data_IF_272629660382
#
_entry.id   IF_272629660382
#
_cell.length_a   1.000
_cell.length_b   1.000
_cell.length_c   1.000
_cell.angle_alpha   90.00
_cell.angle_beta   90.00
_cell.angle_gamma   90.00
#
_symmetry.space_group_name_H-M   'P 1'
#
loop_
_entity.id
_entity.type
_entity.pdbx_description
1 polymer ?
#
# COMPACT_ATOMS: atom_id res chain seq x y z
N UNK A 1 2.94 11.42 -5.54
CA UNK A 1 3.17 13.04 -5.59
C UNK A 1 4.20 13.67 -6.76
N UNK A 2 5.06 12.68 -6.79
CA UNK A 2 6.25 13.09 -7.78
C UNK A 2 5.66 13.63 -9.55
N UNK A 3 4.40 13.03 -9.86
CA UNK A 3 4.32 13.23 -11.81
C UNK A 3 4.99 11.76 -11.95
N UNK A 4 4.44 12.15 -13.23
CA UNK A 4 4.79 10.74 -14.30
C UNK A 4 6.44 10.99 -14.78
N UNK A 5 7.16 12.31 -14.55
CA UNK A 5 8.54 12.03 -15.05
C UNK A 5 9.33 11.06 -14.05
N UNK A 6 9.05 10.92 -12.74
CA UNK A 6 9.56 10.40 -11.47
C UNK A 6 9.25 9.47 -11.27
N UNK A 7 7.80 9.04 -11.57
CA UNK A 7 7.11 7.41 -10.89
C UNK A 7 7.43 6.89 -12.05
N UNK A 8 7.21 7.10 -13.43
CA UNK A 8 7.08 5.96 -14.84
C UNK A 8 9.07 6.22 -14.90
N UNK A 9 9.76 6.53 -14.30
CA UNK A 9 11.42 6.48 -13.99
C UNK A 9 11.38 5.29 -13.12
N UNK A 10 10.60 5.12 -11.99
CA UNK A 10 10.84 4.66 -10.86
C UNK A 10 10.26 2.92 -11.22
N UNK A 11 9.05 2.98 -11.91
CA UNK A 11 9.03 1.74 -12.59
C UNK A 11 9.70 1.24 -13.32
N UNK A 12 10.16 1.76 -13.49
CA UNK A 12 11.38 0.98 -15.14
C UNK A 12 12.76 0.78 -14.55
N UNK A 13 12.90 1.60 -13.65
CA UNK A 13 14.20 1.14 -12.81
C UNK A 13 14.34 0.02 -12.02
N UNK A 14 13.14 -0.10 -10.85
CA UNK A 14 13.14 -0.75 -9.86
C UNK A 14 12.73 -1.70 -10.36
N UNK A 15 13.84 -3.22 -9.66
CA UNK A 15 14.34 -4.47 -9.83
C UNK A 15 13.05 -5.57 -9.08
N UNK A 16 11.72 -4.57 -8.54
CA UNK A 16 10.46 -5.24 -8.12
C UNK A 16 9.67 -4.72 -9.23
N UNK A 17 8.32 -5.71 -9.39
CA UNK A 17 7.45 -5.07 -9.71
C UNK A 17 6.62 -3.80 -8.97
N UNK A 18 6.06 -3.23 -9.56
CA UNK A 18 4.96 -2.03 -8.86
C UNK A 18 3.54 -2.55 -9.46
N UNK A 19 2.69 -2.57 -8.34
CA UNK A 19 1.26 -3.12 -8.57
C UNK A 19 -0.05 -1.91 -7.87
N UNK A 20 -0.84 -2.14 -9.07
CA UNK A 20 -1.69 -1.00 -8.93
C UNK A 20 -2.85 -1.50 -8.89
N UNK A 21 -3.79 -2.04 -9.22
CA UNK A 21 -4.95 -2.70 -9.71
C UNK A 21 -6.01 -1.95 -10.16
N UNK A 22 -6.48 -0.64 -9.22
CA UNK A 22 -7.08 0.26 -9.89
C UNK A 22 -6.51 1.38 -9.77
N UNK A 23 -5.47 1.60 -10.64
CA UNK A 23 -4.92 2.56 -11.16
C UNK A 23 -5.16 2.76 -13.10
N UNK A 24 -6.05 3.43 -13.38
CA UNK A 24 -6.32 2.81 -14.65
C UNK A 24 -6.07 3.73 -15.68
N UNK A 25 -5.29 3.61 -16.94
CA UNK A 25 -4.69 4.64 -17.87
C UNK A 25 -6.29 4.91 -18.83
N UNK A 26 -6.66 5.87 -18.57
CA UNK A 26 -7.78 6.68 -19.52
C UNK A 26 -7.70 6.58 -20.79
N UNK A 27 -6.43 6.12 -21.35
CA UNK A 27 -6.50 6.30 -22.52
C UNK A 27 -6.54 4.52 -23.46
N UNK A 28 -6.25 4.01 -22.25
CA UNK A 28 -7.06 2.06 -22.51
C UNK A 28 -7.76 1.80 -21.73
N UNK A 29 -8.12 1.85 -21.34
CA UNK A 29 -9.03 1.61 -20.00
C UNK A 29 -8.60 0.48 -19.02
N UNK A 30 -6.98 0.46 -19.03
CA UNK A 30 -6.50 -0.75 -18.59
C UNK A 30 -5.95 -0.61 -17.41
N UNK A 31 -4.99 -1.33 -16.57
CA UNK A 31 -4.30 -0.90 -15.20
C UNK A 31 -2.98 -0.26 -15.74
N UNK A 32 -2.56 0.86 -15.57
CA UNK A 32 -1.66 1.69 -15.72
C UNK A 32 -0.14 1.17 -15.09
N UNK A 33 -0.15 0.05 -14.22
CA UNK A 33 0.85 -0.55 -13.88
C UNK A 33 0.77 -2.20 -13.16
N UNK A 34 1.19 -3.02 -12.91
CA UNK A 34 0.62 -4.75 -13.09
C UNK A 34 -0.28 -4.67 -12.12
N UNK A 35 -1.41 -5.27 -11.80
CA UNK A 35 -2.43 -5.08 -10.78
C UNK A 35 -1.78 -6.16 -10.35
N UNK A 36 -1.18 -7.09 -10.78
CA UNK A 36 -1.10 -8.42 -9.47
C UNK A 36 0.37 -9.00 -9.77
N UNK A 37 0.89 -9.13 -8.51
CA UNK A 37 1.82 -10.79 -9.09
C UNK A 37 1.72 -11.87 -8.70
N UNK A 38 2.29 -12.93 -9.05
CA UNK A 38 1.81 -14.31 -8.82
C UNK A 38 3.92 -14.55 -8.83
N UNK A 39 3.61 -15.62 -6.86
CA UNK A 39 4.76 -15.60 -6.94
C UNK A 39 4.66 -17.41 -6.45
N UNK A 40 5.75 -17.76 -7.18
CA UNK A 40 5.20 -19.86 -6.36
C UNK A 40 6.58 -20.15 -5.63
N UNK A 41 6.20 -20.20 -4.62
CA UNK A 41 7.16 -20.70 -3.85
C UNK A 41 6.75 -22.71 -3.04
N UNK A 42 8.15 -23.44 -3.50
CA UNK A 42 8.09 -24.91 -3.04
C UNK A 42 6.53 -25.29 -3.37
N UNK A 43 5.56 -25.14 -5.24
CA UNK A 43 4.54 -25.75 -5.29
C UNK A 43 3.05 -24.83 -4.95
N UNK A 44 3.42 -23.83 -4.08
CA UNK A 44 2.28 -22.80 -3.78
C UNK A 44 2.55 -21.42 -4.45
N UNK A 45 0.83 -21.24 -4.86
CA UNK A 45 1.25 -20.32 -5.63
C UNK A 45 0.44 -19.04 -4.74
N UNK A 46 1.24 -17.89 -5.12
CA UNK A 46 0.65 -16.67 -3.86
C UNK A 46 0.47 -15.86 -4.80
N UNK A 47 -0.75 -15.37 -4.90
CA UNK A 47 -1.13 -13.61 -5.57
C UNK A 47 -0.93 -12.57 -4.56
N UNK A 48 -0.45 -11.62 -5.31
CA UNK A 48 -0.11 -10.55 -4.11
C UNK A 48 -1.40 -9.38 -5.12
N UNK A 49 -2.41 -8.54 -5.23
CA UNK A 49 -2.85 -7.72 -5.37
C UNK A 49 -2.44 -6.51 -4.68
N UNK A 50 -2.18 -5.40 -5.58
CA UNK A 50 -1.79 -4.07 -5.25
C UNK A 50 -2.83 -2.92 -5.36
N UNK A 51 -2.93 -2.23 -4.50
CA UNK A 51 -3.91 -1.14 -4.65
C UNK A 51 -3.56 0.43 -4.11
N UNK A 52 -4.58 1.36 -4.51
CA UNK A 52 -3.81 2.55 -3.91
C UNK A 52 -5.27 3.16 -3.74
N UNK A 53 -5.33 4.15 -2.48
CA UNK A 53 -6.34 5.02 -2.19
C UNK A 53 -6.93 5.80 -3.81
N UNK A 54 -8.14 5.70 -4.00
CA UNK A 54 -8.58 6.59 -4.91
C UNK A 54 -8.89 8.19 -4.66
N UNK A 55 -8.66 8.73 -3.38
CA UNK A 55 -8.63 9.96 -3.14
C UNK A 55 -7.52 10.91 -3.81
N UNK A 56 -6.50 10.72 -4.78
CA UNK A 56 -5.33 11.20 -5.33
C UNK A 56 -5.96 12.59 -5.73
N UNK A 57 -6.97 12.63 -6.43
CA UNK A 57 -7.57 13.85 -7.25
C UNK A 57 -7.82 14.66 -6.40
N UNK A 58 -8.06 14.67 -4.93
CA UNK A 58 -8.57 15.80 -4.09
C UNK A 58 -6.94 16.35 -3.45
N UNK A 59 -5.53 15.76 -3.31
CA UNK A 59 -4.68 16.45 -2.75
C UNK A 59 -3.77 16.86 -3.86
N UNK A 60 -3.88 16.12 -5.38
CA UNK A 60 -2.74 16.65 -6.16
C UNK A 60 -3.37 17.24 -7.27
N UNK A 61 -2.63 18.16 -7.85
CA UNK A 61 -2.83 18.82 -9.02
C UNK A 61 -2.63 17.89 -10.06
N UNK A 62 -4.00 18.00 -11.24
CA UNK A 62 -4.38 17.16 -12.50
C UNK A 62 -2.87 16.66 -13.67
N UNK A 63 -2.28 17.76 -13.27
CA UNK A 63 -1.07 17.61 -14.39
C UNK A 63 -0.39 16.46 -13.39
N UNK A 64 -0.09 16.31 -12.15
CA UNK A 64 0.95 14.90 -11.43
C UNK A 64 0.10 13.90 -11.53
N UNK A 65 -1.05 13.22 -12.19
CA UNK A 65 -1.73 12.65 -12.48
C UNK A 65 -2.72 12.10 -13.41
N UNK A 66 -2.29 13.27 -14.62
CA UNK A 66 -3.02 13.44 -16.22
C UNK A 66 -3.29 12.04 -16.81
N UNK A 67 -4.03 11.51 -17.17
CA UNK A 67 -4.45 10.18 -18.19
C UNK A 67 -4.76 9.53 -17.26
N UNK A 68 -4.39 9.12 -15.89
CA UNK A 68 -5.39 8.43 -14.72
C UNK A 68 -6.34 8.69 -14.48
N UNK A 69 -6.77 7.52 -13.77
CA UNK A 69 -8.25 7.25 -12.98
C UNK A 69 -7.58 6.29 -11.82
N UNK A 70 -8.41 6.76 -10.66
CA UNK A 70 -8.81 5.67 -9.51
C UNK A 70 -9.95 5.23 -9.47
N UNK A 71 -9.71 4.01 -9.63
CA UNK A 71 -11.18 3.24 -8.91
C UNK A 71 -11.65 2.86 -7.64
N UNK A 72 -13.13 2.81 -7.13
CA UNK A 72 -13.14 2.14 -5.92
C UNK A 72 -12.78 1.21 -5.69
N UNK A 73 -12.00 0.96 -4.58
CA UNK A 73 -10.82 0.00 -4.37
C UNK A 73 -11.73 -1.20 -3.88
N UNK A 74 -12.80 -1.46 -2.83
CA UNK A 74 -14.11 -2.50 -2.92
C UNK A 74 -14.68 -3.17 -4.41
N UNK A 75 -15.01 -2.58 -5.30
CA UNK A 75 -15.11 -2.67 -6.48
C UNK A 75 -13.97 -3.37 -7.14
N UNK A 76 -12.92 -2.72 -7.28
CA UNK A 76 -12.07 -2.94 -8.19
C UNK A 76 -11.52 -3.86 -7.33
N UNK A 77 -11.12 -4.44 -6.09
CA UNK A 77 -10.70 -5.37 -5.33
C UNK A 77 -11.60 -6.69 -5.58
N UNK A 78 -12.81 -6.32 -5.83
CA UNK A 78 -14.37 -8.03 -6.51
C UNK A 78 -13.88 -8.39 -7.26
N UNK A 79 -13.90 -7.22 -8.74
CA UNK A 79 -13.34 -7.88 -9.69
C UNK A 79 -11.77 -8.70 -10.07
N UNK A 80 -11.14 -7.90 -9.69
CA UNK A 80 -9.59 -8.69 -9.53
C UNK A 80 -9.79 -10.04 -8.84
N UNK A 81 -10.00 -10.08 -7.32
CA UNK A 81 -10.22 -11.46 -6.46
C UNK A 81 -10.77 -12.61 -7.53
N UNK A 82 -11.90 -11.82 -8.01
CA UNK A 82 -12.96 -12.82 -8.71
C UNK A 82 -11.82 -13.27 -10.32
N UNK A 83 -11.35 -12.67 -10.73
CA UNK A 83 -10.25 -12.92 -11.94
C UNK A 83 -8.90 -13.80 -11.28
N UNK A 84 -8.81 -14.13 -10.22
CA UNK A 84 -7.44 -14.28 -9.52
C UNK A 84 -7.95 -15.74 -9.16
N UNK A 85 -9.24 -15.61 -8.96
CA UNK A 85 -9.95 -17.64 -8.76
C UNK A 85 -10.13 -18.13 -9.31
N UNK A 86 -10.62 -17.36 -10.63
CA UNK A 86 -10.96 -18.30 -11.60
C UNK A 86 -9.94 -18.57 -12.79
N UNK A 87 -8.75 -17.42 -12.71
CA UNK A 87 -7.77 -17.77 -13.96
C UNK A 87 -6.24 -18.38 -13.05
N UNK A 88 -6.12 -17.72 -12.53
CA UNK A 88 -5.15 -18.06 -11.66
C UNK A 88 -4.80 -18.75 -10.52
N UNK A 89 -6.26 -19.26 -9.76
CA UNK A 89 -6.34 -20.17 -8.96
C UNK A 89 -5.27 -19.83 -7.34
N UNK A 90 -4.89 -19.29 -7.14
CA UNK A 90 -3.53 -19.28 -6.01
C UNK A 90 -4.02 -19.99 -5.06
N UNK A 91 -3.50 -20.31 -4.20
CA UNK A 91 -3.71 -20.94 -2.83
C UNK A 91 -3.73 -20.20 -1.82
N UNK A 92 -3.19 -18.89 -2.11
CA UNK A 92 -2.97 -17.53 -1.05
C UNK A 92 -3.04 -16.68 -2.03
N UNK A 93 -4.35 -15.59 -1.13
CA UNK A 93 -4.24 -14.11 -1.92
C UNK A 93 -3.46 -12.95 -0.38
N UNK A 94 -2.75 -12.29 -1.09
CA UNK A 94 -2.43 -10.97 -0.13
C UNK A 94 -2.69 -9.87 -0.75
N UNK A 95 -3.08 -8.84 -0.06
CA UNK A 95 -3.75 -7.24 -0.45
C UNK A 95 -2.15 -6.07 -0.04
N UNK A 96 -1.81 -5.41 -0.82
CA UNK A 96 -0.92 -4.62 -0.56
C UNK A 96 -1.31 -3.38 -1.30
N UNK A 97 -1.98 -2.40 0.31
CA UNK A 97 -2.70 -1.31 -0.42
C UNK A 97 -1.52 -0.34 0.30
N UNK A 98 -1.64 0.47 -0.31
CA UNK A 98 -1.62 2.11 0.33
C UNK A 98 -2.88 2.58 0.41
N UNK A 99 -3.67 2.74 1.02
CA UNK A 99 -5.06 3.11 1.44
C UNK A 99 -4.74 3.02 3.23
N UNK A 100 -5.64 3.27 3.85
CA UNK A 100 -5.44 3.57 5.98
C UNK A 100 -6.57 2.54 5.65
N UNK A 101 -6.77 2.66 7.17
CA UNK A 101 -7.77 1.73 7.80
C UNK A 101 -9.12 1.83 7.50
N UNK A 102 -9.84 3.06 7.81
CA UNK A 102 -11.03 3.39 7.23
C UNK A 102 -11.31 4.74 7.83
N UNK A 103 -11.82 5.64 7.07
CA UNK A 103 -11.91 6.96 7.16
C UNK A 103 -11.84 7.88 6.15
N UNK A 104 -11.10 8.81 7.02
CA UNK A 104 -10.66 10.16 5.37
C UNK A 104 -11.37 10.97 4.87
N UNK A 105 -11.54 11.03 3.18
CA UNK A 105 -12.51 11.39 2.59
C UNK A 105 -13.46 10.33 1.86
N UNK A 106 -14.74 10.77 2.36
CA UNK A 106 -15.54 10.01 1.70
C UNK A 106 -16.33 10.57 1.05
N UNK A 107 -16.89 9.67 0.19
CA UNK A 107 -17.97 10.40 -1.30
C UNK A 107 -18.84 9.41 -1.50
N UNK A 108 -19.88 9.79 -2.51
CA UNK A 108 -20.68 8.50 -2.81
C UNK A 108 -19.96 7.41 -3.80
N UNK A 109 -18.78 8.14 -4.30
CA UNK A 109 -18.26 7.03 -5.26
C UNK A 109 -16.76 6.23 -4.73
N UNK A 110 -16.37 6.86 -3.46
CA UNK A 110 -15.26 5.78 -2.96
C UNK A 110 -15.11 7.04 -1.29
N UNK A 111 -14.55 5.87 -0.54
CA UNK A 111 -13.88 6.32 0.50
C UNK A 111 -12.25 5.88 0.19
N UNK A 112 -11.42 7.42 0.71
CA UNK A 112 -9.83 7.42 0.82
C UNK A 112 -9.25 6.23 1.35
N UNK A 113 -10.10 6.03 2.97
CA UNK A 113 -9.22 4.74 3.51
C UNK A 113 -10.09 3.49 3.58
N UNK A 114 -10.10 2.20 3.08
CA UNK A 114 -10.62 1.50 2.48
C UNK A 114 -10.12 -0.23 2.57
N UNK A 115 -8.83 -0.09 3.79
CA UNK A 115 -8.20 -1.44 3.92
C UNK A 115 -9.21 -2.53 4.55
N UNK A 116 -9.49 -1.74 5.42
CA UNK A 116 -10.56 -2.33 6.41
C UNK A 116 -11.79 -2.90 5.68
N UNK A 117 -12.25 -1.80 5.22
CA UNK A 117 -13.72 -2.65 4.21
C UNK A 117 -13.46 -3.25 2.84
N UNK A 118 -12.54 -3.52 2.40
CA UNK A 118 -12.03 -4.18 1.95
C UNK A 118 -11.87 -6.03 2.27
N UNK A 119 -11.33 -5.93 3.18
CA UNK A 119 -10.60 -7.14 3.92
C UNK A 119 -12.27 -7.73 4.64
N UNK A 120 -13.69 -6.72 5.35
CA UNK A 120 -14.64 -7.19 5.50
C UNK A 120 -15.43 -7.58 4.41
N UNK A 121 -15.56 -6.69 3.31
CA UNK A 121 -16.67 -7.33 2.19
C UNK A 121 -16.47 -8.05 0.60
N UNK A 122 -14.78 -8.05 0.74
CA UNK A 122 -14.33 -8.56 -0.46
C UNK A 122 -13.53 -10.19 -0.10
N UNK A 123 -14.66 -11.16 0.18
CA UNK A 123 -13.96 -12.28 0.58
C UNK A 123 -12.87 -13.03 -0.96
N UNK A 124 -11.88 -13.85 -0.01
CA UNK A 124 -10.91 -13.95 -0.82
C UNK A 124 -9.34 -13.92 -0.28
N UNK A 125 -9.22 -12.75 0.46
CA UNK A 125 -8.06 -12.37 1.15
C UNK A 125 -7.80 -13.15 2.24
N UNK A 126 -6.33 -13.45 2.43
CA UNK A 126 -6.06 -14.17 3.78
C UNK A 126 -5.28 -13.21 4.47
N UNK A 127 -4.44 -12.31 3.91
CA UNK A 127 -3.76 -11.12 4.18
C UNK A 127 -3.72 -10.12 3.93
N UNK A 128 -3.83 -8.42 4.49
CA UNK A 128 -4.09 -7.50 3.93
C UNK A 128 -2.58 -6.69 4.48
N UNK A 129 -1.69 -6.17 3.96
CA UNK A 129 -0.48 -5.29 4.47
C UNK A 129 -1.37 -3.75 3.66
N UNK A 130 -1.14 -3.01 4.65
CA UNK A 130 -1.52 -1.46 4.38
C UNK A 130 -1.39 -0.38 5.06
N UNK A 131 -1.54 0.89 4.83
CA UNK A 131 -0.73 2.14 5.50
C UNK A 131 -1.28 2.96 4.89
N UNK A 132 -0.92 4.62 4.63
CA UNK A 132 -1.26 5.70 4.18
C UNK A 132 -1.84 6.45 5.92
N UNK A 133 -2.55 5.97 6.62
CA UNK A 133 -3.26 7.01 7.33
C UNK A 133 -1.97 7.42 8.38
N UNK A 134 -0.63 6.41 8.40
CA UNK A 134 0.33 6.83 9.65
C UNK A 134 -0.05 6.08 10.97
N UNK A 135 -1.10 4.94 10.96
CA UNK A 135 -1.55 4.25 12.29
C UNK A 135 -0.43 3.09 12.11
N UNK A 136 -0.73 2.73 13.24
CA UNK A 136 0.14 1.60 13.90
C UNK A 136 -1.47 0.23 14.30
N UNK A 137 -1.18 -0.04 13.25
CA UNK A 137 -2.71 -1.38 13.22
C UNK A 137 -2.10 -3.27 13.32
N UNK A 138 -2.90 -3.36 14.29
CA UNK A 138 -2.86 -5.21 13.84
C UNK A 138 -4.34 -5.36 14.82
N UNK A 139 -4.97 -5.94 13.21
CA UNK A 139 -6.38 -6.75 13.54
C UNK A 139 -6.77 -7.96 12.74
N UNK A 140 -7.67 -8.88 13.18
CA UNK A 140 -8.12 -9.72 12.57
C UNK A 140 -9.04 -10.12 12.38
N UNK A 141 -10.00 -9.51 11.12
CA UNK A 141 -11.25 -9.00 10.90
C UNK A 141 -12.31 -10.44 10.48
N UNK A 142 -13.25 -11.17 10.24
CA UNK A 142 -14.14 -11.35 9.83
C UNK A 142 -14.29 -10.79 8.55
N UNK A 143 -14.45 -11.26 7.18
CA UNK A 143 -15.24 -10.91 5.88
C UNK A 143 -16.37 -11.72 5.83
N UNK A 144 -17.45 -11.71 4.79
CA UNK A 144 -18.39 -11.30 4.12
C UNK A 144 -18.33 -13.33 4.11
N UNK A 145 -17.35 -13.79 3.96
CA UNK A 145 -17.69 -15.53 3.87
C UNK A 145 -17.69 -15.87 5.95
N UNK A 146 -17.54 -15.34 5.95
CA UNK A 146 -17.10 -15.73 7.66
C UNK A 146 -15.59 -16.36 8.04
N UNK A 147 -14.71 -15.94 6.79
CA UNK A 147 -13.38 -16.29 7.10
C UNK A 147 -12.30 -15.56 7.79
N UNK A 148 -11.51 -15.31 8.68
CA UNK A 148 -10.98 -14.14 9.29
C UNK A 148 -9.50 -13.96 7.99
N UNK A 149 -9.41 -12.60 8.24
CA UNK A 149 -8.46 -11.97 7.59
C UNK A 149 -7.08 -11.02 8.44
N UNK A 150 -6.22 -11.23 8.09
CA UNK A 150 -5.17 -10.67 9.12
C UNK A 150 -4.75 -9.55 8.24
N UNK A 151 -5.01 -8.11 9.27
CA UNK A 151 -4.54 -6.77 8.78
C UNK A 151 -3.95 -6.57 9.50
N UNK A 152 -2.55 -5.78 8.44
CA UNK A 152 -1.24 -4.78 8.99
C UNK A 152 -1.05 -4.05 8.79
N UNK A 153 -0.91 -2.54 9.95
CA UNK A 153 -0.36 -1.08 9.33
C UNK A 153 0.78 -1.40 10.43
N UNK A 154 2.16 -1.34 9.82
CA UNK A 154 3.21 -0.70 10.21
C UNK A 154 3.48 0.79 10.89
N UNK A 155 2.53 1.89 10.29
CA UNK A 155 2.44 3.18 10.56
C UNK A 155 3.67 3.68 9.47
N UNK A 156 4.07 5.11 9.87
CA UNK A 156 4.99 5.67 9.50
C UNK A 156 6.19 5.43 9.58
N UNK A 157 7.20 6.55 9.00
CA UNK A 157 8.70 6.65 9.09
C UNK A 157 9.40 5.90 9.70
N UNK A 158 9.04 4.46 9.33
CA UNK A 158 9.87 2.88 9.26
C UNK A 158 10.77 2.86 10.96
N UNK A 159 9.53 3.21 11.84
CA UNK A 159 9.81 3.15 13.27
C UNK A 159 8.99 1.15 13.26
N UNK A 160 8.54 0.83 12.70
CA UNK A 160 8.32 -0.57 12.63
C UNK A 160 8.02 -1.31 11.46
N UNK A 161 7.70 -2.51 11.02
CA UNK A 161 7.62 -3.61 10.10
C UNK A 161 6.48 -4.35 10.46
N UNK A 162 5.58 -4.57 9.47
CA UNK A 162 4.81 -5.71 9.33
C UNK A 162 5.58 -6.93 9.14
N UNK A 163 5.27 -7.64 9.96
CA UNK A 163 5.40 -9.33 9.77
C UNK A 163 4.37 -10.35 9.82
N UNK A 164 4.53 -10.63 9.06
CA UNK A 164 3.01 -11.84 8.90
C UNK A 164 3.86 -13.43 8.91
N UNK A 165 3.50 -14.38 9.11
CA UNK A 165 3.41 -15.71 8.79
C UNK A 165 2.63 -16.44 8.32
N UNK A 166 2.17 -17.20 7.20
CA UNK A 166 1.39 -17.81 6.47
C UNK A 166 2.24 -19.40 6.50
N UNK A 167 1.42 -20.39 7.66
CA UNK A 167 1.75 -21.13 7.50
C UNK A 167 0.52 -21.95 6.50
N UNK A 168 0.84 -23.12 5.89
CA UNK A 168 0.01 -24.01 5.63
C UNK A 168 0.26 -25.78 5.34
N UNK A 169 -0.88 -26.00 5.44
CA UNK A 169 -1.02 -27.73 5.49
C UNK A 169 -1.30 -28.00 4.15
N UNK A 170 -0.33 -29.15 3.99
CA UNK A 170 -0.71 -29.40 2.78
C UNK A 170 -1.10 -31.04 2.50
N UNK A 171 -2.04 -31.46 1.85
CA UNK A 171 -2.31 -33.52 1.59
C UNK A 171 -2.26 -33.31 0.14
N UNK A 172 -1.92 -34.56 0.08
CA UNK A 172 -2.25 -35.44 -1.11
C UNK A 172 -3.41 -35.65 -1.31
N UNK A 173 -4.19 -34.95 -2.66
CA UNK A 173 -5.36 -35.40 -3.40
C UNK A 173 -5.29 -35.98 -4.88
N UNK A 174 -6.10 -36.59 -5.13
CA UNK A 174 -6.56 -37.14 -6.65
C UNK A 174 -6.92 -35.91 -7.08
N UNK A 175 -6.51 -35.17 -8.11
CA UNK A 175 -6.96 -33.92 -9.17
C UNK A 175 -6.91 -34.77 -9.95
N UNK A 176 -7.60 -34.45 -11.34
CA UNK A 176 -7.56 -35.55 -12.59
C UNK A 176 -7.13 -36.55 -12.92
N UNK A 177 -7.54 -36.97 -11.96
CA UNK A 177 -6.36 -38.54 -11.86
C UNK A 177 -5.38 -38.48 -11.54
N UNK A 178 -4.38 -37.84 -11.28
CA UNK A 178 -3.39 -37.50 -10.47
C UNK A 178 -3.35 -37.33 -9.25
N UNK A 179 -2.13 -37.42 -8.40
CA UNK A 179 -2.06 -37.25 -7.16
C UNK A 179 -1.32 -36.07 -7.13
N UNK A 180 -1.52 -35.00 -6.50
CA UNK A 180 -0.86 -33.70 -6.46
C UNK A 180 -0.90 -33.46 -5.10
N UNK A 181 -0.03 -32.73 -4.12
CA UNK A 181 -0.20 -31.60 -3.28
C UNK A 181 -1.34 -30.59 -2.96
N UNK A 182 -2.15 -30.58 -2.35
CA UNK A 182 -3.45 -28.85 -2.62
C UNK A 182 -3.15 -28.98 -1.32
N UNK A 183 -3.34 -27.78 -1.01
CA UNK A 183 -3.75 -26.75 0.32
C UNK A 183 -4.85 -26.89 0.64
N UNK A 184 -4.51 -27.56 1.96
CA UNK A 184 -6.03 -27.74 3.07
C UNK A 184 -6.70 -27.21 4.04
N UNK A 185 -5.58 -26.60 4.48
CA UNK A 185 -5.66 -25.19 5.86
C UNK A 185 -4.39 -24.40 5.57
N UNK A 186 -4.69 -23.06 5.94
CA UNK A 186 -3.95 -21.86 6.15
C UNK A 186 -4.39 -21.30 7.54
N UNK A 187 -3.55 -20.97 8.60
CA UNK A 187 -3.10 -20.16 9.77
C UNK A 187 -2.32 -18.44 8.98
N UNK A 188 -2.91 -17.94 9.12
CA UNK A 188 -2.01 -16.39 8.63
C UNK A 188 -2.06 -15.66 10.85
N UNK A 189 -0.73 -15.21 11.10
CA UNK A 189 -0.44 -14.57 11.96
C UNK A 189 0.03 -13.47 11.80
N UNK A 190 0.11 -12.23 12.40
CA UNK A 190 0.58 -11.27 12.26
C UNK A 190 1.12 -10.24 13.43
N UNK A 191 2.21 -9.93 13.60
CA UNK A 191 2.77 -8.66 14.28
C UNK A 191 3.11 -7.93 13.71
N UNK A 192 3.33 -6.42 14.86
CA UNK A 192 3.72 -5.15 13.92
C UNK A 192 5.72 -5.23 14.94
N UNK A 193 6.45 -5.30 14.68
CA UNK A 193 7.61 -4.98 14.97
C UNK A 193 8.23 -3.55 15.48
N UNK A 194 8.52 -3.41 16.09
CA UNK A 194 9.32 -2.32 16.32
C UNK A 194 10.83 -2.21 15.69
N UNK A 195 11.22 -1.32 15.03
CA UNK A 195 12.85 -1.12 14.47
C UNK A 195 13.61 0.18 15.29
N UNK A 196 13.12 0.69 16.08
CA UNK A 196 13.79 2.40 16.19
C UNK A 196 14.57 1.97 17.22
N UNK A 197 14.82 0.87 18.05
CA UNK A 197 16.15 0.50 18.56
C UNK A 197 17.25 -0.47 17.48
N UNK A 198 16.87 -0.61 16.82
CA UNK A 198 17.76 -1.34 16.03
C UNK A 198 18.93 -0.34 15.68
N UNK A 199 19.99 -1.41 15.48
CA UNK A 199 21.46 -0.60 14.93
C UNK A 199 21.53 0.04 13.33
N UNK A 200 22.05 1.10 13.64
CA UNK A 200 21.70 1.77 12.02
C UNK A 200 23.00 0.90 10.76
N UNK A 201 22.48 0.32 9.81
CA UNK A 201 22.91 -0.66 8.79
C UNK A 201 24.26 0.76 8.38
N UNK A 202 25.53 0.47 8.68
CA UNK A 202 26.63 1.41 8.59
C UNK A 202 27.26 1.60 6.28
N UNK A 203 26.50 0.22 6.05
CA UNK A 203 27.31 0.14 4.71
C UNK A 203 26.21 0.87 4.03
N UNK A 204 24.68 1.09 4.49
CA UNK A 204 23.58 1.40 3.95
C UNK A 204 24.04 2.91 3.85
N UNK A 205 23.82 3.22 4.92
CA UNK A 205 24.76 4.90 5.29
C UNK A 205 25.89 5.44 4.10
N UNK A 206 26.79 4.94 4.82
CA UNK A 206 27.77 5.05 3.38
C UNK A 206 27.94 5.09 2.20
N UNK A 207 26.98 3.94 1.27
CA UNK A 207 27.02 4.16 0.20
C UNK A 207 25.38 5.10 -0.12
N UNK A 208 24.52 6.02 0.98
CA UNK A 208 23.94 7.03 0.41
C UNK A 208 24.85 8.37 1.01
N UNK A 209 25.39 8.42 1.39
CA UNK A 209 26.35 9.70 2.23
C UNK A 209 26.56 10.34 1.10
N UNK A 210 26.63 10.65 0.02
CA UNK A 210 27.01 11.75 -1.12
C UNK A 210 25.47 12.43 -1.12
N UNK A 211 24.53 11.89 -1.68
CA UNK A 211 23.01 12.16 -1.53
C UNK A 211 22.59 12.67 -0.38
N UNK A 212 22.43 12.45 0.65
CA UNK A 212 22.56 12.41 1.94
C UNK A 212 23.23 14.11 2.27
N UNK A 213 24.22 14.21 2.22
CA UNK A 213 24.91 15.53 2.15
C UNK A 213 24.60 16.43 1.18
N UNK A 214 24.64 15.77 -0.08
CA UNK A 214 23.44 16.72 -1.24
C UNK A 214 22.36 17.45 -0.58
N UNK A 215 21.37 16.60 -0.14
CA UNK A 215 20.32 17.18 0.38
C UNK A 215 20.12 18.00 1.72
N UNK A 216 21.06 17.79 2.55
CA UNK A 216 21.26 18.62 3.79
C UNK A 216 21.55 20.30 3.45
N UNK A 217 22.77 20.26 2.18
CA UNK A 217 23.26 21.51 1.68
C UNK A 217 22.15 22.44 0.91
N UNK A 218 21.49 21.47 0.28
CA UNK A 218 20.52 22.14 -0.16
C UNK A 218 19.11 22.81 0.79
N UNK A 219 18.70 21.98 1.74
CA UNK A 219 17.70 22.53 2.63
C UNK A 219 17.96 23.25 3.58
N UNK A 220 19.52 23.01 3.80
CA UNK A 220 20.42 24.04 5.07
C UNK A 220 20.75 24.95 4.25
N UNK A 221 20.25 25.98 2.67
CA UNK A 221 20.44 26.90 2.14
C UNK A 221 19.08 28.00 3.04
N UNK A 222 19.72 29.01 3.53
CA UNK A 222 19.32 30.30 4.07
C UNK A 222 18.55 30.83 2.59
N UNK A 223 17.25 30.73 3.02
CA UNK A 223 16.31 31.27 2.01
C UNK A 223 15.81 33.05 1.77
N UNK A 224 15.67 33.26 3.34
CA UNK A 224 15.36 34.18 4.18
C UNK A 224 15.58 34.72 5.68
N UNK A 225 15.36 35.43 6.35
CA UNK A 225 15.16 36.02 7.27
C UNK A 225 14.25 36.75 7.79
N UNK A 226 13.37 36.63 9.49
CA UNK A 226 12.50 37.15 9.65
C UNK A 226 12.85 38.19 10.64
N UNK A 227 12.52 39.22 10.80
CA UNK A 227 13.04 40.20 11.23
C UNK A 227 12.58 40.30 12.28
N UNK A 228 11.65 39.70 13.04
CA UNK A 228 10.57 39.75 14.38
C UNK A 228 10.13 38.17 14.49
N UNK A 229 10.16 37.41 15.30
CA UNK A 229 9.37 36.42 16.04
C UNK A 229 7.81 35.92 15.64
N UNK A 230 7.41 35.73 14.58
CA UNK A 230 6.00 35.19 13.77
C UNK A 230 5.61 34.09 14.75
N UNK A 231 4.42 34.17 15.60
CA UNK A 231 3.92 33.01 16.18
C UNK A 231 2.55 32.47 15.18
N UNK A 232 2.48 31.29 15.03
CA UNK A 232 1.44 30.27 14.59
C UNK A 232 0.13 30.67 15.40
N UNK A 233 0.06 30.72 16.71
CA UNK A 233 -1.31 31.16 17.16
C UNK A 233 -2.21 32.41 16.93
N UNK A 234 -1.21 33.28 16.52
CA UNK A 234 -1.43 34.52 16.16
C UNK A 234 -2.34 34.40 14.60
N UNK A 235 -2.52 33.07 14.03
CA UNK A 235 -3.27 32.68 12.76
C UNK A 235 -4.72 32.66 13.47
N UNK A 236 -5.48 32.16 14.37
CA UNK A 236 -6.69 32.38 14.81
C UNK A 236 -7.27 33.01 15.25
N UNK A 237 -6.90 34.48 14.82
CA UNK A 237 -7.44 36.09 15.30
C UNK A 237 -7.59 36.94 13.80
N UNK A 238 -7.16 36.07 12.70
CA UNK A 238 -7.80 36.64 11.59
C UNK A 238 -6.32 36.97 10.73
N UNK A 239 -6.17 38.05 9.75
CA UNK A 239 -4.82 38.42 9.29
C UNK A 239 -3.83 38.47 10.07
N UNK A 240 -2.37 37.58 10.65
CA UNK A 240 -1.27 37.34 10.71
C UNK A 240 0.14 37.29 9.92
N UNK A 241 1.45 37.75 10.30
CA UNK A 241 2.28 37.73 9.82
C UNK A 241 2.14 36.06 9.93
N UNK A 242 1.68 35.24 10.15
CA UNK A 242 1.93 33.65 9.83
C UNK A 242 1.21 33.69 8.57
N UNK A 243 -0.18 34.10 8.35
CA UNK A 243 -1.38 33.35 7.90
C UNK A 243 -0.16 34.33 6.29
N UNK A 244 0.33 35.44 6.55
CA UNK A 244 0.63 36.35 5.07
C UNK A 244 2.14 35.29 4.58
N UNK A 245 2.83 35.08 5.54
CA UNK A 245 4.54 34.47 4.88
C UNK A 245 3.80 33.07 3.49
#
# INVERSE_FOLDING_TARGET
ETGHPVYDKWIKELNCPVLGSNIISTSTGEPYVKPYLILNREGVKVAVLGMITPAIPNWLTENLWSGLKFENMVTNARQWVKYLQENEKPDVIIGLFHSGKDGGIQTAEYDEDASIKVAKEVPGFDLILFGHDHTRDNETVTNADGKQVVCLDPANNAISVADAEITLTLNKKKVNGKKQMVVTDKKVTGKIVDVTDCPIDEDFMKAFEPQIEEVKKYVGKQIGNFKTTIYSRDQFFGSSAFNDF
#
